data_IF_008122140970
#
_entry.id   IF_008122140970
#
_cell.length_a   1.000
_cell.length_b   1.000
_cell.length_c   1.000
_cell.angle_alpha   90.00
_cell.angle_beta   90.00
_cell.angle_gamma   90.00
#
_symmetry.space_group_name_H-M   'P 1'
#
loop_
_entity.id
_entity.type
_entity.pdbx_description
1 polymer ?
#
# COMPACT_ATOMS: atom_id res chain seq x y z
N UNK A 1 -25.22 9.82 -5.20
CA UNK A 1 -23.87 10.33 -5.48
C UNK A 1 -23.04 9.76 -6.66
N UNK A 2 -22.88 10.96 -7.76
CA UNK A 2 -21.80 10.29 -8.61
C UNK A 2 -20.31 10.25 -8.20
N UNK A 3 -19.58 9.36 -8.04
CA UNK A 3 -18.32 8.73 -7.52
C UNK A 3 -17.21 8.68 -8.94
N UNK A 4 -15.83 9.40 -8.87
CA UNK A 4 -14.59 9.29 -9.31
C UNK A 4 -13.60 8.87 -8.92
N UNK A 5 -12.92 7.74 -9.70
CA UNK A 5 -11.80 7.03 -9.10
C UNK A 5 -10.82 7.89 -9.80
N UNK A 6 -8.99 7.76 -8.51
CA UNK A 6 -7.80 8.28 -9.88
C UNK A 6 -7.29 6.91 -9.29
N UNK A 7 -6.15 6.42 -10.03
CA UNK A 7 -5.27 5.21 -9.76
C UNK A 7 -3.92 6.06 -10.18
N UNK A 8 -3.33 6.15 -8.83
CA UNK A 8 -2.00 6.33 -8.69
C UNK A 8 -1.00 5.29 -8.92
N UNK A 9 0.01 5.54 -9.99
CA UNK A 9 0.87 4.20 -9.94
C UNK A 9 2.11 4.37 -9.47
N UNK A 10 2.49 3.66 -8.68
CA UNK A 10 3.72 3.59 -7.92
C UNK A 10 3.83 3.02 -6.37
N UNK A 11 5.17 2.86 -6.35
CA UNK A 11 5.42 2.05 -4.75
C UNK A 11 6.22 3.10 -3.66
N UNK A 12 5.85 3.06 -2.33
CA UNK A 12 6.67 4.19 -1.86
C UNK A 12 7.72 3.10 -0.86
N UNK A 13 8.80 3.51 -0.76
CA UNK A 13 10.24 2.87 -0.35
C UNK A 13 10.31 3.03 0.84
N UNK A 14 10.44 2.34 1.71
CA UNK A 14 10.85 2.60 3.50
C UNK A 14 12.28 1.87 3.48
N UNK A 15 12.74 1.93 5.09
CA UNK A 15 13.47 0.78 5.19
C UNK A 15 13.15 -0.59 5.44
N UNK A 16 13.72 -1.61 5.24
CA UNK A 16 13.10 -2.75 5.29
C UNK A 16 12.92 -3.30 6.34
N UNK A 17 13.21 -2.54 7.43
CA UNK A 17 12.78 -2.49 9.16
C UNK A 17 11.41 -2.07 9.76
N UNK A 18 10.95 -1.33 8.53
CA UNK A 18 9.87 -0.65 8.39
C UNK A 18 8.38 -1.32 9.05
N UNK A 19 7.37 -1.30 9.70
CA UNK A 19 6.38 -1.71 10.06
C UNK A 19 5.09 -1.29 8.56
N UNK A 20 4.55 -2.33 8.24
CA UNK A 20 4.17 -2.00 7.17
C UNK A 20 2.63 -1.42 7.40
N UNK A 21 1.98 -2.02 8.53
CA UNK A 21 1.06 -1.54 8.77
C UNK A 21 1.16 -0.07 9.78
N UNK A 22 2.10 0.44 10.01
CA UNK A 22 1.93 1.85 10.88
C UNK A 22 2.18 2.41 9.04
N UNK A 23 2.40 2.12 8.60
CA UNK A 23 3.12 3.01 7.10
C UNK A 23 1.29 3.28 6.18
N UNK A 24 0.58 2.22 6.23
CA UNK A 24 -0.94 1.98 5.52
C UNK A 24 -1.34 2.93 6.34
N UNK A 25 -1.69 2.84 7.49
CA UNK A 25 -2.57 3.33 8.93
C UNK A 25 -1.96 4.79 8.78
N UNK A 26 -0.87 5.10 8.47
CA UNK A 26 -0.73 6.44 8.30
C UNK A 26 -1.01 7.19 6.97
N UNK A 27 -1.03 6.49 5.91
CA UNK A 27 -1.92 6.59 4.13
C UNK A 27 -3.29 6.76 4.56
N UNK A 28 -4.22 5.96 5.44
CA UNK A 28 -5.15 6.15 5.17
C UNK A 28 -5.65 6.79 5.70
N UNK A 29 -5.16 7.37 6.97
CA UNK A 29 -5.55 8.95 8.41
C UNK A 29 -5.31 9.73 7.16
N UNK A 30 -4.24 9.85 6.47
CA UNK A 30 -4.49 11.56 5.43
C UNK A 30 -4.89 11.22 4.12
N UNK A 31 -5.55 9.76 3.59
CA UNK A 31 -6.95 10.12 3.20
C UNK A 31 -8.16 10.60 3.66
N UNK A 32 -8.82 9.87 4.83
CA UNK A 32 -9.50 9.76 5.14
C UNK A 32 -10.04 11.75 5.98
N UNK A 33 -9.20 12.26 6.51
CA UNK A 33 -8.96 13.31 7.12
C UNK A 33 -9.08 14.15 5.83
N UNK A 34 -8.89 14.07 4.58
CA UNK A 34 -9.38 14.95 3.28
C UNK A 34 -10.42 14.59 2.49
N UNK A 35 -11.65 14.18 3.46
CA UNK A 35 -12.67 13.43 2.80
C UNK A 35 -12.33 12.54 1.82
N UNK A 36 -11.82 11.61 1.38
CA UNK A 36 -11.59 10.53 0.74
C UNK A 36 -11.61 9.79 1.16
N UNK A 37 -11.69 8.74 -0.04
CA UNK A 37 -12.10 6.84 0.55
C UNK A 37 -10.86 6.16 -0.22
N UNK A 38 -9.88 5.58 0.13
CA UNK A 38 -9.15 4.28 -0.14
C UNK A 38 -9.83 2.90 -0.42
N UNK A 39 -9.86 2.53 -1.27
CA UNK A 39 -11.12 1.41 -1.63
C UNK A 39 -9.83 0.23 -1.78
N UNK A 40 -8.61 0.49 -1.93
CA UNK A 40 -7.92 -0.67 -2.64
C UNK A 40 -7.09 -1.64 -1.34
N UNK A 41 -6.29 -2.09 -1.60
CA UNK A 41 -5.50 -3.14 -1.17
C UNK A 41 -4.40 -2.39 -1.21
N UNK A 42 -2.76 -3.24 -0.58
CA UNK A 42 -1.87 -3.06 -0.14
C UNK A 42 -0.48 -4.36 -0.80
N UNK A 43 0.34 -4.63 -1.07
CA UNK A 43 1.06 -5.31 -1.19
C UNK A 43 2.42 -5.02 -1.30
N UNK A 44 3.32 -5.86 -0.04
CA UNK A 44 4.44 -5.62 0.23
C UNK A 44 5.34 -5.98 -0.94
N UNK A 45 6.78 -5.08 -1.35
CA UNK A 45 7.90 -5.92 -2.52
C UNK A 45 9.18 -5.37 -1.71
N UNK A 46 9.34 -6.85 -1.69
CA UNK A 46 10.99 -7.07 -1.05
C UNK A 46 11.96 -7.59 -2.35
N UNK A 47 12.95 -7.52 -2.39
CA UNK A 47 13.93 -7.36 -3.79
C UNK A 47 13.49 -7.65 -4.74
N UNK A 48 12.11 -6.70 -5.42
CA UNK A 48 11.74 -6.95 -6.78
C UNK A 48 10.75 -8.27 -6.86
N UNK A 49 10.15 -8.52 -5.54
CA UNK A 49 9.24 -9.95 -5.59
C UNK A 49 8.41 -9.03 -4.56
N UNK A 50 6.48 -9.31 -4.54
CA UNK A 50 5.71 -9.64 -4.12
C UNK A 50 5.77 -10.57 -2.67
N UNK A 51 5.31 -10.25 -1.44
CA UNK A 51 5.46 -10.85 -0.66
C UNK A 51 4.23 -11.23 -0.38
N UNK A 52 3.87 -12.99 0.07
CA UNK A 52 2.84 -13.33 0.22
C UNK A 52 2.41 -13.51 1.86
N UNK A 53 1.06 -13.89 1.85
CA UNK A 53 0.76 -13.93 3.27
C UNK A 53 0.79 -14.59 4.35
N UNK A 54 1.89 -15.82 3.89
CA UNK A 54 2.72 -16.43 5.15
C UNK A 54 4.42 -15.90 4.72
N UNK A 55 4.18 -14.98 4.28
CA UNK A 55 5.91 -13.91 4.54
C UNK A 55 6.75 -14.16 3.33
N UNK A 56 6.67 -15.65 2.66
CA UNK A 56 7.20 -16.08 1.43
C UNK A 56 7.91 -14.77 0.09
N UNK A 57 8.63 -15.14 -0.14
CA UNK A 57 8.76 -14.10 -1.58
C UNK A 57 7.82 -14.97 -3.14
N UNK A 58 7.03 -13.99 -3.45
CA UNK A 58 6.46 -14.65 -4.41
C UNK A 58 6.85 -14.17 -5.69
N UNK A 59 6.19 -13.73 -6.66
CA UNK A 59 6.48 -13.36 -8.07
C UNK A 59 6.99 -12.06 -8.05
N UNK A 60 8.13 -12.23 -9.20
CA UNK A 60 8.92 -11.13 -8.97
C UNK A 60 8.60 -10.00 -10.42
N UNK A 61 7.86 -8.53 -9.79
CA UNK A 61 7.35 -7.88 -10.57
C UNK A 61 8.33 -7.20 -11.54
#
# INVERSE_FOLDING_TARGET
MKTKEIEIMGCINVPINTDTDYVIDKFIDFVEQNNLFFGGGYREIIDGHYVNEDGSLGENI
#
